data_IF_032921515904
#
_entry.id   IF_032921515904
#
_cell.length_a   1.000
_cell.length_b   1.000
_cell.length_c   1.000
_cell.angle_alpha   90.00
_cell.angle_beta   90.00
_cell.angle_gamma   90.00
#
_symmetry.space_group_name_H-M   'P 1'
#
loop_
_entity.id
_entity.type
_entity.pdbx_description
1 polymer ?
#
# COMPACT_ATOMS: atom_id res chain seq x y z
N UNK A 1 3.34 -25.88 60.43
CA UNK A 1 2.60 -25.11 59.71
C UNK A 1 2.78 -24.59 58.60
N UNK A 2 4.06 -24.39 58.73
CA UNK A 2 5.12 -23.89 57.90
C UNK A 2 5.33 -25.06 56.20
N UNK A 3 5.73 -25.96 56.40
CA UNK A 3 5.37 -27.25 55.48
C UNK A 3 4.20 -27.44 54.36
N UNK A 4 2.59 -26.90 55.19
CA UNK A 4 1.60 -27.06 54.67
C UNK A 4 1.74 -25.92 53.63
N UNK A 5 2.22 -25.22 53.94
CA UNK A 5 2.05 -23.67 53.08
C UNK A 5 3.15 -23.61 51.71
N UNK A 6 4.15 -24.48 51.63
CA UNK A 6 4.96 -24.83 50.99
C UNK A 6 4.18 -25.81 49.50
N UNK A 7 3.75 -26.82 50.10
CA UNK A 7 2.97 -27.41 49.39
C UNK A 7 1.62 -27.44 48.82
N UNK A 8 0.75 -26.27 49.19
CA UNK A 8 -0.50 -25.47 48.91
C UNK A 8 0.41 -24.25 47.46
N UNK A 9 1.64 -23.84 47.57
CA UNK A 9 1.97 -22.90 47.18
C UNK A 9 2.56 -23.86 45.67
N UNK A 10 2.97 -24.94 45.69
CA UNK A 10 3.81 -25.64 44.65
C UNK A 10 2.29 -26.30 44.12
N UNK A 11 1.20 -26.46 44.56
CA UNK A 11 0.32 -27.09 43.73
C UNK A 11 -0.60 -26.11 42.96
N UNK A 12 -0.56 -24.43 43.31
CA UNK A 12 -0.70 -23.54 42.61
C UNK A 12 -0.17 -23.51 41.30
N UNK A 13 1.16 -23.78 41.12
CA UNK A 13 2.13 -23.53 39.75
C UNK A 13 1.57 -24.56 38.93
N UNK A 14 1.27 -25.66 39.13
CA UNK A 14 1.24 -26.88 38.56
C UNK A 14 -0.26 -27.20 37.72
N UNK A 15 -1.18 -26.21 38.14
CA UNK A 15 -2.59 -25.88 37.23
C UNK A 15 -2.59 -24.46 36.49
N UNK A 16 -1.25 -23.79 36.11
CA UNK A 16 -1.68 -22.53 35.48
C UNK A 16 -1.33 -22.83 33.84
N UNK A 17 -1.27 -24.47 33.17
CA UNK A 17 -1.29 -24.39 32.12
C UNK A 17 -2.93 -25.53 31.36
N UNK A 18 -3.59 -24.79 31.53
CA UNK A 18 -4.78 -25.42 30.77
C UNK A 18 -5.66 -24.41 30.20
N UNK A 19 -5.49 -23.47 28.96
CA UNK A 19 -6.40 -23.50 28.03
C UNK A 19 -6.35 -22.23 27.34
N UNK A 20 -4.92 -22.07 26.27
CA UNK A 20 -6.10 -21.67 24.47
C UNK A 20 -5.61 -22.82 23.63
N UNK A 21 -6.69 -22.46 23.23
CA UNK A 21 -6.98 -23.85 22.17
C UNK A 21 -5.34 -23.79 20.63
N UNK A 22 -4.79 -24.51 20.73
CA UNK A 22 -4.23 -25.08 19.32
C UNK A 22 -5.09 -24.80 18.18
N UNK A 23 -4.36 -23.65 17.88
CA UNK A 23 -4.70 -22.70 16.09
C UNK A 23 -4.01 -23.82 15.51
N UNK A 24 -4.39 -24.84 15.38
CA UNK A 24 -3.82 -25.46 14.20
C UNK A 24 -3.70 -24.26 12.86
N UNK A 25 -2.90 -23.82 12.87
CA UNK A 25 -2.18 -23.09 11.45
C UNK A 25 -2.83 -24.10 10.55
N UNK A 26 -4.04 -24.46 10.30
CA UNK A 26 -4.35 -24.44 8.61
C UNK A 26 -3.38 -23.68 8.05
N UNK A 27 -2.80 -23.89 7.04
CA UNK A 27 -1.87 -23.45 5.82
C UNK A 27 -3.59 -23.08 5.39
N UNK A 28 -4.29 -22.24 5.63
CA UNK A 28 -5.26 -22.21 4.53
C UNK A 28 -4.71 -22.12 2.88
N UNK A 29 -5.15 -23.31 2.05
CA UNK A 29 -4.88 -23.57 0.87
C UNK A 29 -5.86 -21.72 0.55
N UNK A 30 -5.25 -21.21 -0.55
CA UNK A 30 -5.52 -19.77 -0.41
C UNK A 30 -6.81 -19.75 -0.88
N UNK A 31 -7.71 -19.39 -0.45
CA UNK A 31 -8.86 -19.07 -0.87
C UNK A 31 -8.97 -17.99 -2.01
N UNK A 32 -9.29 -18.68 -3.18
CA UNK A 32 -8.90 -17.35 -4.74
C UNK A 32 -9.83 -15.96 -4.31
N UNK A 33 -9.61 -15.54 -3.28
CA UNK A 33 -9.98 -14.13 -3.17
C UNK A 33 -9.40 -13.39 -4.55
N UNK A 34 -9.80 -12.79 -5.65
CA UNK A 34 -9.23 -12.74 -6.63
C UNK A 34 -8.21 -11.72 -6.29
N UNK A 35 -6.99 -11.28 -6.73
CA UNK A 35 -5.69 -10.44 -6.17
C UNK A 35 -6.69 -9.21 -6.21
N UNK A 36 -6.58 -8.15 -4.94
CA UNK A 36 -7.00 -6.80 -5.10
C UNK A 36 -5.60 -6.19 -5.13
N UNK A 37 -5.72 -5.84 -6.15
CA UNK A 37 -4.13 -4.49 -6.38
C UNK A 37 -4.57 -3.43 -5.64
N UNK A 38 -3.63 -2.45 -4.90
CA UNK A 38 -3.74 -1.17 -4.31
C UNK A 38 -3.97 -0.36 -5.78
N UNK A 39 -5.29 0.33 -5.21
CA UNK A 39 -6.16 1.41 -5.89
C UNK A 39 -5.20 2.76 -6.69
N UNK A 40 -4.11 2.31 -7.21
CA UNK A 40 -3.03 4.11 -7.16
C UNK A 40 -3.72 4.99 -7.67
N UNK A 41 -4.46 4.72 -8.79
CA UNK A 41 -5.25 6.12 -9.42
C UNK A 41 -6.31 6.65 -7.85
N UNK A 42 -7.21 6.54 -7.78
CA UNK A 42 -7.82 6.45 -6.56
C UNK A 42 -7.13 6.78 -5.46
N UNK A 43 -5.93 6.19 -4.66
CA UNK A 43 -4.92 6.91 -3.92
C UNK A 43 -4.66 8.43 -4.20
N UNK A 44 -4.71 8.17 -5.54
CA UNK A 44 -3.50 10.10 -5.92
C UNK A 44 -4.74 10.86 -6.14
N UNK A 45 -6.24 10.44 -6.07
CA UNK A 45 -6.82 11.05 -6.31
C UNK A 45 -7.91 11.70 -4.97
N UNK A 46 -7.73 10.91 -3.61
CA UNK A 46 -7.65 11.10 -2.60
C UNK A 46 -6.69 12.35 -2.27
N UNK A 47 -5.31 12.21 -2.39
CA UNK A 47 -4.29 13.32 -1.95
C UNK A 47 -4.93 14.37 -2.76
N UNK A 48 -5.05 14.51 -4.00
CA UNK A 48 -5.69 15.66 -4.55
C UNK A 48 -6.61 16.89 -3.65
N UNK A 49 -7.70 15.71 -3.51
CA UNK A 49 -8.61 16.44 -2.55
C UNK A 49 -8.48 16.68 -1.12
N UNK A 50 -7.32 15.87 -0.37
CA UNK A 50 -6.54 16.21 0.96
C UNK A 50 -6.17 17.70 0.35
N UNK A 51 -5.35 17.90 -0.61
CA UNK A 51 -4.59 19.20 -0.78
C UNK A 51 -5.47 20.60 -0.98
N UNK A 52 -6.97 20.32 -1.47
CA UNK A 52 -7.75 21.38 -2.00
C UNK A 52 -8.66 21.77 -0.57
N UNK A 53 -8.66 20.35 0.50
CA UNK A 53 -9.66 21.01 1.74
C UNK A 53 -8.78 21.48 2.52
N UNK A 54 -7.28 21.66 2.28
CA UNK A 54 -6.16 22.47 2.83
C UNK A 54 -6.34 23.62 3.15
N UNK A 55 -6.96 24.01 1.63
CA UNK A 55 -7.88 25.57 1.39
C UNK A 55 -5.81 25.93 1.12
N UNK A 56 -5.04 25.50 1.13
CA UNK A 56 -3.41 26.03 0.47
C UNK A 56 -3.34 26.02 -1.29
N UNK A 57 -2.81 27.14 -1.68
CA UNK A 57 -2.72 27.11 -3.25
C UNK A 57 -1.16 26.42 -3.25
N UNK A 58 -1.39 25.44 -4.01
CA UNK A 58 -0.18 25.01 -4.34
C UNK A 58 1.29 25.53 -5.42
N UNK A 59 2.52 25.74 -5.49
CA UNK A 59 3.20 25.88 -6.12
C UNK A 59 3.60 24.89 -7.66
N UNK A 60 3.70 25.68 -8.37
CA UNK A 60 4.16 24.90 -10.04
C UNK A 60 5.43 24.80 -10.05
N UNK A 61 5.81 24.30 -10.03
CA UNK A 61 7.67 24.51 -10.89
C UNK A 61 7.63 23.80 -11.98
N UNK A 62 7.63 24.87 -13.27
CA UNK A 62 8.40 24.35 -14.34
C UNK A 62 10.08 24.20 -14.62
N UNK A 63 10.41 23.06 -14.62
CA UNK A 63 12.06 23.02 -14.93
C UNK A 63 12.23 22.50 -16.45
N UNK A 64 12.57 23.20 -17.29
CA UNK A 64 13.36 23.10 -18.63
C UNK A 64 14.36 23.13 -18.61
N UNK A 65 15.00 22.88 -19.09
CA UNK A 65 16.76 22.24 -19.76
C UNK A 65 17.54 23.48 -19.00
N UNK A 66 17.23 24.77 -19.32
CA UNK A 66 17.76 25.82 -18.95
C UNK A 66 17.07 27.00 -18.13
N UNK A 67 15.92 26.93 -17.68
CA UNK A 67 14.74 27.82 -17.17
C UNK A 67 13.94 26.81 -16.04
N UNK A 68 13.88 27.69 -15.25
CA UNK A 68 13.24 26.89 -13.74
C UNK A 68 11.97 28.26 -13.45
N UNK A 69 10.56 27.87 -14.52
CA UNK A 69 9.70 28.98 -14.03
C UNK A 69 8.20 28.44 -12.85
N UNK A 70 8.06 29.22 -11.96
CA UNK A 70 7.13 29.32 -11.34
C UNK A 70 5.87 29.97 -10.84
N UNK A 71 4.82 29.08 -10.50
CA UNK A 71 3.56 29.89 -10.56
C UNK A 71 2.85 29.03 -9.52
N UNK A 72 1.87 29.66 -9.03
CA UNK A 72 0.32 29.51 -8.47
C UNK A 72 -0.39 28.47 -9.20
N UNK A 73 -0.29 27.24 -8.69
CA UNK A 73 -1.55 26.18 -9.71
C UNK A 73 -2.49 26.57 -8.85
N UNK A 74 -3.67 27.40 -9.57
CA UNK A 74 -5.18 27.10 -9.76
C UNK A 74 -6.43 26.21 -9.18
N UNK A 75 -6.86 26.12 -8.21
CA UNK A 75 -7.91 24.94 -8.19
C UNK A 75 -8.27 24.65 -9.55
N UNK A 76 -8.75 25.17 -10.19
CA UNK A 76 -9.64 25.55 -11.53
C UNK A 76 -8.77 24.18 -12.60
N UNK A 77 -6.91 24.56 -12.25
CA UNK A 77 -6.16 23.86 -13.49
C UNK A 77 -6.01 22.63 -12.62
N UNK A 78 -6.26 21.80 -11.53
CA UNK A 78 -5.91 21.16 -11.06
C UNK A 78 -5.97 19.40 -11.50
N UNK A 79 -7.55 19.42 -12.21
CA UNK A 79 -7.53 18.44 -12.76
C UNK A 79 -7.12 18.25 -14.26
N UNK A 80 -6.15 19.45 -14.81
CA UNK A 80 -5.95 19.19 -16.38
C UNK A 80 -4.39 19.10 -15.77
N UNK A 81 -3.96 19.75 -14.55
CA UNK A 81 -2.47 19.91 -13.96
C UNK A 81 -1.86 18.03 -13.32
N UNK A 82 -3.05 17.14 -13.29
CA UNK A 82 -2.55 16.16 -12.61
C UNK A 82 -2.65 15.13 -13.79
N UNK A 83 -3.17 15.55 -14.63
CA UNK A 83 -4.19 14.42 -15.85
C UNK A 83 -2.96 12.99 -16.05
N UNK A 84 -1.83 13.10 -16.43
CA UNK A 84 -0.71 12.38 -16.72
C UNK A 84 -0.74 11.62 -15.39
N UNK A 85 -0.97 11.91 -13.93
CA UNK A 85 -0.71 10.57 -13.07
C UNK A 85 -2.03 9.93 -12.91
N UNK A 86 -2.88 10.37 -13.10
CA UNK A 86 -4.39 9.56 -13.29
C UNK A 86 -4.35 8.70 -14.29
N UNK A 87 -3.81 8.79 -15.59
CA UNK A 87 -4.06 8.29 -16.93
C UNK A 87 -2.68 7.78 -17.81
N UNK A 88 -2.75 6.13 -17.81
CA UNK A 88 -3.94 5.45 -17.94
C UNK A 88 -4.33 4.93 -16.01
N UNK A 89 -5.47 4.91 -16.40
CA UNK A 89 -6.30 4.22 -14.77
C UNK A 89 -5.24 2.68 -14.22
N UNK A 90 -4.45 3.02 -13.42
CA UNK A 90 -4.01 1.94 -12.53
C UNK A 90 -4.98 1.22 -11.82
N UNK A 91 -5.52 0.26 -11.69
CA UNK A 91 -6.55 -0.28 -10.52
C UNK A 91 -6.31 -2.17 -11.14
N UNK A 92 -6.96 -2.44 -10.04
CA UNK A 92 -7.19 -4.23 -10.19
C UNK A 92 -7.88 -4.35 -11.71
N UNK A 93 -8.86 -3.94 -12.18
CA UNK A 93 -9.19 -4.26 -13.19
C UNK A 93 -8.71 -4.32 -14.37
N UNK A 94 -8.19 -3.61 -15.09
CA UNK A 94 -6.71 -2.98 -15.49
C UNK A 94 -5.15 -3.76 -15.65
N UNK A 95 -4.82 -4.34 -14.43
CA UNK A 95 -3.85 -4.85 -14.24
C UNK A 95 -3.67 -6.04 -13.86
N UNK A 96 -4.47 -6.65 -12.85
CA UNK A 96 -4.38 -8.11 -12.53
C UNK A 96 -4.22 -9.08 -13.58
N UNK A 97 -4.75 -8.64 -15.02
CA UNK A 97 -4.40 -9.96 -15.86
C UNK A 97 -2.81 -9.50 -16.40
N UNK A 98 -1.80 -8.70 -16.76
CA UNK A 98 -1.04 -8.56 -16.77
C UNK A 98 0.52 -8.55 -15.94
N UNK A 99 0.10 -8.92 -14.61
CA UNK A 99 1.20 -8.13 -13.62
C UNK A 99 0.61 -9.32 -12.53
N UNK A 100 1.55 -9.37 -11.50
CA UNK A 100 1.63 -9.31 -9.81
C UNK A 100 2.19 -8.73 -9.66
N UNK A 101 1.44 -8.22 -8.43
CA UNK A 101 1.30 -7.20 -7.17
C UNK A 101 2.34 -8.16 -6.16
N UNK A 102 3.30 -7.12 -5.95
CA UNK A 102 4.36 -7.58 -4.35
C UNK A 102 4.35 -5.94 -3.47
N UNK A 103 4.26 -5.98 -2.42
CA UNK A 103 4.16 -5.34 -1.51
C UNK A 103 5.49 -5.23 -0.39
N UNK A 104 6.03 -4.33 -0.12
CA UNK A 104 7.02 -4.30 0.99
C UNK A 104 6.84 -3.00 1.56
N UNK A 105 7.03 -3.34 3.23
CA UNK A 105 6.63 -2.06 4.07
C UNK A 105 8.18 -1.76 4.44
N UNK A 106 8.21 -0.72 4.79
CA UNK A 106 9.91 -0.30 5.02
C UNK A 106 9.45 0.46 6.51
N UNK A 107 9.88 0.18 7.12
CA UNK A 107 9.53 0.64 8.69
C UNK A 107 10.35 1.29 9.34
N UNK A 108 11.31 2.04 8.41
CA UNK A 108 13.13 2.79 8.85
C UNK A 108 12.20 3.94 8.57
N UNK A 109 11.46 4.46 7.18
CA UNK A 109 10.46 5.52 6.62
C UNK A 109 9.65 5.54 6.61
N UNK A 110 8.67 4.40 7.57
CA UNK A 110 7.28 4.23 7.52
C UNK A 110 6.55 4.26 5.75
N UNK A 111 6.94 3.70 4.71
CA UNK A 111 6.88 3.45 3.57
C UNK A 111 6.39 2.12 3.25
N UNK A 112 5.34 2.30 2.09
CA UNK A 112 5.00 1.08 1.57
C UNK A 112 5.47 1.29 -0.25
N UNK A 113 6.06 0.02 -0.26
CA UNK A 113 6.03 -0.32 -1.72
C UNK A 113 5.51 -0.96 -2.48
N UNK A 114 5.10 -1.02 -3.38
CA UNK A 114 4.52 -1.53 -4.33
C UNK A 114 4.96 -1.88 -5.84
N UNK A 115 5.50 -2.77 -5.69
CA UNK A 115 5.92 -3.68 -7.38
C UNK A 115 5.14 -4.82 -7.70
N UNK A 116 4.86 -3.84 -9.49
CA UNK A 116 3.94 -4.32 -10.45
C UNK A 116 5.06 -6.01 -11.20
N UNK A 117 5.31 -7.13 -11.21
CA UNK A 117 5.63 -7.40 -12.28
C UNK A 117 5.36 -8.29 -12.81
N UNK A 118 5.55 -8.10 -14.32
CA UNK A 118 4.96 -8.99 -15.21
C UNK A 118 4.54 -10.07 -14.99
N UNK A 119 3.30 -10.66 -15.35
CA UNK A 119 2.76 -12.34 -15.02
C UNK A 119 3.01 -12.97 -16.51
N UNK A 120 3.00 -11.97 -17.78
CA UNK A 120 3.03 -12.37 -19.11
C UNK A 120 3.59 -11.74 -19.81
N UNK A 121 3.64 -11.89 -21.23
CA UNK A 121 3.92 -11.26 -22.09
C UNK A 121 2.89 -10.29 -22.28
N UNK A 122 3.11 -8.61 -22.40
CA UNK A 122 2.62 -7.64 -22.28
C UNK A 122 2.28 -7.50 -23.90
N UNK A 123 1.04 -6.56 -23.87
CA UNK A 123 0.63 -6.17 -25.82
C UNK A 123 0.87 -4.67 -25.65
N UNK A 124 1.40 -4.65 -26.94
CA UNK A 124 1.98 -3.42 -27.55
C UNK A 124 1.25 -2.41 -27.20
N UNK A 125 0.41 -2.46 -26.56
CA UNK A 125 -0.96 -0.96 -26.45
C UNK A 125 -0.24 -0.51 -24.98
N UNK A 126 0.23 -1.27 -23.92
CA UNK A 126 0.88 -1.09 -22.42
C UNK A 126 2.69 -0.61 -22.68
N UNK A 127 2.63 0.23 -22.80
CA UNK A 127 4.54 1.11 -22.88
C UNK A 127 4.51 1.27 -21.48
N UNK A 128 5.78 0.53 -21.49
CA UNK A 128 6.30 0.63 -19.82
C UNK A 128 7.55 1.59 -20.33
N UNK A 129 7.75 2.77 -19.82
CA UNK A 129 8.98 3.44 -19.58
C UNK A 129 10.37 2.30 -19.11
N UNK A 130 11.78 2.23 -19.84
CA UNK A 130 12.85 1.66 -19.13
C UNK A 130 13.31 2.56 -18.79
N UNK A 131 14.35 2.65 -17.90
CA UNK A 131 15.06 3.49 -17.04
C UNK A 131 16.52 2.86 -17.51
N UNK A 132 17.11 2.03 -18.30
CA UNK A 132 18.55 1.77 -18.67
C UNK A 132 19.42 2.12 -19.47
#
# INVERSE_FOLDING_TARGET
>A
MTKVLVWMMLAGVLFSCNRSKENDEKHLAPETVAPSFFPVTNYIYGQIEAIKDMGVNPIKIDSTVNKVDTTWLKIEDFAESFKEFVSPQIDSLNLVPFFEESKFADQTIDAYTFTYTPSKALPDSILLLKWD
#
